data_IF_773934152184
#
_entry.id   IF_773934152184
#
_cell.length_a   1.000
_cell.length_b   1.000
_cell.length_c   1.000
_cell.angle_alpha   90.00
_cell.angle_beta   90.00
_cell.angle_gamma   90.00
#
_symmetry.space_group_name_H-M   'P 1'
#
loop_
_entity.id
_entity.type
_entity.pdbx_description
1 polymer ?
#
# COMPACT_ATOMS: atom_id res chain seq x y z
N UNK A 1 -22.07 13.44 14.88
CA UNK A 1 -20.93 13.15 15.82
C UNK A 1 -20.17 14.91 15.38
N UNK A 2 -19.43 15.12 16.48
CA UNK A 2 -18.73 16.39 16.14
C UNK A 2 -16.99 15.97 15.85
N UNK A 3 -16.82 15.54 14.40
CA UNK A 3 -15.78 15.58 13.83
C UNK A 3 -14.48 16.68 13.39
N UNK A 4 -13.51 16.31 13.48
CA UNK A 4 -12.73 17.52 13.11
C UNK A 4 -11.94 16.74 11.60
N UNK A 5 -13.08 16.72 10.55
CA UNK A 5 -12.61 15.82 9.49
C UNK A 5 -13.60 16.31 8.35
N UNK A 6 -13.34 16.71 7.50
CA UNK A 6 -13.89 17.15 6.46
C UNK A 6 -14.70 16.22 5.54
N UNK A 7 -13.63 14.85 5.17
CA UNK A 7 -14.86 13.62 5.16
C UNK A 7 -14.64 12.43 6.07
N UNK A 8 -15.64 11.89 6.53
CA UNK A 8 -15.57 10.50 6.78
C UNK A 8 -16.90 9.53 6.50
N UNK A 9 -16.37 8.22 6.83
CA UNK A 9 -17.11 7.08 6.63
C UNK A 9 -17.23 6.16 7.82
N UNK A 10 -18.16 5.65 8.01
CA UNK A 10 -18.57 4.60 9.40
C UNK A 10 -19.28 3.53 8.08
N UNK A 11 -18.41 2.20 8.18
CA UNK A 11 -18.73 0.87 7.39
C UNK A 11 -18.67 -0.17 8.13
N UNK A 12 -19.96 -1.03 8.25
CA UNK A 12 -19.49 -2.58 8.69
C UNK A 12 -19.50 -3.14 8.02
N UNK A 13 -18.74 -4.88 8.50
CA UNK A 13 -18.32 -5.81 7.83
C UNK A 13 -18.93 -6.27 6.94
N UNK A 14 -20.37 -5.90 6.65
CA UNK A 14 -20.82 -6.65 5.30
C UNK A 14 -21.43 -5.15 4.60
N UNK A 15 -20.44 -3.66 4.57
CA UNK A 15 -20.44 -3.40 3.67
C UNK A 15 -21.77 -1.76 4.22
N UNK A 16 -22.25 -1.81 4.75
CA UNK A 16 -23.25 -1.07 5.19
C UNK A 16 -23.01 -0.10 5.73
N UNK A 17 -23.06 1.52 5.37
CA UNK A 17 -22.38 2.96 5.73
C UNK A 17 -22.99 3.28 6.68
N UNK A 18 -23.09 3.16 7.58
CA UNK A 18 -23.49 3.73 8.89
C UNK A 18 -24.15 5.43 9.20
N UNK A 19 -22.42 5.89 8.84
CA UNK A 19 -22.52 7.25 8.50
C UNK A 19 -21.60 7.86 7.35
N UNK A 20 -21.94 9.03 7.23
CA UNK A 20 -21.07 9.65 6.09
C UNK A 20 -20.91 10.94 6.32
N UNK A 21 -19.84 11.71 6.31
CA UNK A 21 -19.60 13.32 6.04
C UNK A 21 -19.21 13.16 4.43
N UNK A 22 -19.45 14.11 3.97
CA UNK A 22 -19.27 14.41 2.38
C UNK A 22 -18.43 13.03 2.01
N UNK A 23 -19.08 11.79 2.58
CA UNK A 23 -18.19 10.60 1.88
C UNK A 23 -17.87 10.22 0.45
N UNK A 24 -18.37 10.73 -0.25
CA UNK A 24 -18.35 10.29 -1.80
C UNK A 24 -17.54 11.50 -2.97
N UNK A 25 -17.50 12.74 -1.80
CA UNK A 25 -16.62 13.53 -2.42
C UNK A 25 -15.37 13.15 -2.37
N UNK A 26 -14.55 13.67 -3.80
CA UNK A 26 -13.47 13.13 -3.97
C UNK A 26 -12.33 14.40 -3.11
N UNK A 27 -11.24 13.18 -2.52
CA UNK A 27 -9.90 13.90 -1.96
C UNK A 27 -8.40 12.89 -1.83
N UNK A 28 -7.76 13.98 -1.63
CA UNK A 28 -6.26 13.40 -2.02
C UNK A 28 -6.22 12.25 -0.78
N UNK A 29 -5.90 11.04 -0.73
CA UNK A 29 -6.07 10.04 0.32
C UNK A 29 -4.68 9.93 1.14
N UNK A 30 -3.62 10.43 0.26
CA UNK A 30 -2.13 10.08 0.48
C UNK A 30 -1.77 8.64 1.00
N UNK A 31 -1.32 7.89 1.97
CA UNK A 31 -0.60 6.86 2.36
C UNK A 31 -1.93 5.89 2.11
N UNK A 32 -3.44 6.17 2.49
CA UNK A 32 -4.45 5.33 2.32
C UNK A 32 -4.16 4.55 0.58
N UNK A 33 -3.82 5.10 0.00
CA UNK A 33 -3.59 4.45 -1.00
C UNK A 33 -3.27 3.12 -0.94
N UNK A 34 -1.88 2.74 0.13
CA UNK A 34 -1.37 1.56 0.39
C UNK A 34 -1.96 0.47 0.80
N UNK A 35 -3.28 0.60 1.11
CA UNK A 35 -4.26 -0.11 1.20
C UNK A 35 -4.40 -0.74 -0.41
N UNK A 36 -4.71 -0.05 -1.31
CA UNK A 36 -4.55 -0.82 -2.68
C UNK A 36 -3.60 -1.44 -3.07
N UNK A 37 -2.25 -0.95 -2.52
CA UNK A 37 -1.44 -1.77 -2.83
C UNK A 37 -1.45 -2.77 -2.13
N UNK A 38 -1.49 -3.14 -0.84
CA UNK A 38 -1.72 -4.45 -0.10
C UNK A 38 -2.88 -5.15 -0.69
N UNK A 39 -3.98 -5.15 -1.13
CA UNK A 39 -4.99 -5.67 -1.48
C UNK A 39 -4.26 -6.15 -3.34
N UNK A 40 -3.77 -5.69 -4.36
CA UNK A 40 -3.53 -6.07 -5.30
C UNK A 40 -1.94 -6.83 -5.15
N UNK A 41 -1.07 -6.22 -4.44
CA UNK A 41 0.14 -7.54 -4.30
C UNK A 41 -0.15 -8.56 -3.76
N UNK A 42 -1.05 -9.04 -3.13
CA UNK A 42 -1.54 -10.30 -2.36
C UNK A 42 -2.30 -11.12 -3.46
N UNK A 43 -2.89 -10.57 -4.59
CA UNK A 43 -3.40 -11.06 -5.61
C UNK A 43 -1.71 -12.15 -6.51
N UNK A 44 -0.43 -11.70 -6.58
CA UNK A 44 0.66 -11.83 -7.30
C UNK A 44 1.72 -12.41 -6.50
N UNK A 45 1.42 -12.25 -5.07
CA UNK A 45 2.79 -12.22 -4.25
C UNK A 45 2.20 -13.41 -3.59
N UNK A 46 2.83 -14.46 -2.98
CA UNK A 46 2.87 -15.36 -1.73
C UNK A 46 4.03 -14.61 -0.54
N UNK A 47 3.55 -14.96 1.09
CA UNK A 47 4.09 -14.44 1.35
C UNK A 47 5.70 -14.35 1.79
N UNK A 48 6.19 -15.80 1.32
CA UNK A 48 7.43 -15.90 1.27
C UNK A 48 8.47 -15.38 -0.18
N UNK A 49 7.51 -14.76 -1.35
CA UNK A 49 8.00 -14.29 -2.09
C UNK A 49 9.16 -13.47 -2.09
N UNK A 50 10.40 -13.86 -2.56
CA UNK A 50 11.51 -12.78 -2.12
C UNK A 50 11.38 -11.15 -3.32
N UNK A 51 11.63 -10.40 -2.55
CA UNK A 51 11.03 -8.94 -3.19
C UNK A 51 12.92 -8.63 -2.90
N UNK A 52 13.66 -7.75 -4.28
CA UNK A 52 14.64 -7.19 -4.67
C UNK A 52 14.19 -5.34 -4.25
N UNK A 53 14.94 -4.42 -3.67
CA UNK A 53 14.70 -3.04 -3.48
C UNK A 53 15.46 -2.43 -4.57
N UNK A 54 14.77 -1.80 -5.41
CA UNK A 54 15.71 -1.29 -6.79
C UNK A 54 16.13 0.08 -6.50
N UNK A 55 17.18 0.52 -7.46
CA UNK A 55 17.51 2.19 -6.41
C UNK A 55 16.39 2.79 -6.77
N UNK A 56 15.21 3.21 -7.87
CA UNK A 56 14.09 3.71 -8.11
C UNK A 56 13.24 3.76 -6.65
N UNK A 57 12.94 2.53 -6.09
CA UNK A 57 11.99 2.48 -4.81
C UNK A 57 12.82 3.30 -3.79
N UNK A 58 14.20 2.47 -3.95
CA UNK A 58 14.88 3.16 -2.29
C UNK A 58 15.30 4.43 -2.78
N UNK A 59 14.59 5.44 -3.63
CA UNK A 59 14.74 7.04 -3.74
C UNK A 59 13.56 7.41 -3.95
N UNK A 60 12.69 6.81 -3.43
CA UNK A 60 10.73 7.38 -3.17
C UNK A 60 10.72 8.71 -2.53
N UNK A 61 11.75 8.38 -1.25
CA UNK A 61 11.57 9.71 -0.28
C UNK A 61 9.99 9.48 0.81
N UNK A 62 10.40 10.55 1.20
CA UNK A 62 9.20 10.83 1.87
C UNK A 62 9.17 9.78 3.35
N UNK A 63 7.59 9.45 3.93
CA UNK A 63 7.75 8.35 4.64
C UNK A 63 8.58 6.83 4.30
N UNK A 64 9.24 6.52 4.59
CA UNK A 64 10.79 5.46 4.40
C UNK A 64 11.01 4.72 5.77
N UNK A 65 10.66 3.26 5.44
CA UNK A 65 11.25 2.03 6.00
C UNK A 65 12.31 1.55 6.11
N UNK A 66 13.34 2.54 5.84
CA UNK A 66 14.99 2.93 5.71
C UNK A 66 15.28 1.54 4.67
N UNK A 67 14.77 0.90 3.60
CA UNK A 67 15.34 -0.13 2.70
C UNK A 67 15.85 0.85 1.91
N UNK A 68 17.47 -0.08 1.57
CA UNK A 68 18.53 0.77 0.69
C UNK A 68 18.18 -0.15 -0.59
N UNK A 69 19.01 0.46 -1.43
CA UNK A 69 19.48 -0.44 -3.06
C UNK A 69 20.12 -1.71 -2.88
N UNK A 70 19.77 -2.80 -3.62
CA UNK A 70 19.61 -4.30 -2.95
C UNK A 70 19.52 -4.93 -1.85
N UNK A 71 18.78 -4.12 -0.96
CA UNK A 71 18.06 -4.90 0.07
C UNK A 71 16.80 -6.06 -0.83
N UNK A 72 17.11 -7.07 0.21
CA UNK A 72 15.93 -8.33 -0.42
C UNK A 72 15.28 -8.33 0.90
N UNK A 73 13.71 -9.05 0.72
CA UNK A 73 13.17 -9.67 1.96
C UNK A 73 12.32 -10.02 1.41
N UNK A 74 11.17 -10.61 2.07
CA UNK A 74 9.93 -11.27 1.97
C UNK A 74 9.28 -10.60 1.76
N UNK A 75 8.14 -11.03 0.92
CA UNK A 75 6.91 -10.31 0.68
C UNK A 75 6.10 -9.74 2.25
N UNK A 76 6.09 -10.47 3.10
CA UNK A 76 5.98 -10.45 4.76
C UNK A 76 6.39 -9.88 4.91
N UNK A 77 7.44 -9.77 5.32
CA UNK A 77 8.46 -8.17 5.59
C UNK A 77 8.19 -6.95 4.96
N UNK A 78 8.08 -6.74 3.80
CA UNK A 78 7.52 -5.61 2.77
C UNK A 78 6.32 -5.31 3.72
N UNK A 79 4.97 -6.11 3.35
CA UNK A 79 3.86 -5.93 3.90
C UNK A 79 4.19 -5.42 5.29
N UNK A 80 4.82 -5.59 6.46
CA UNK A 80 5.24 -4.87 7.65
C UNK A 80 5.54 -3.57 7.14
N UNK A 81 6.96 -3.37 6.61
CA UNK A 81 7.61 -2.24 6.16
C UNK A 81 6.24 -1.31 4.95
N UNK A 82 5.34 -1.49 4.29
CA UNK A 82 4.16 -1.05 4.22
C UNK A 82 3.40 -0.03 4.96
N UNK A 83 2.46 -1.30 5.94
CA UNK A 83 1.31 -0.95 6.50
C UNK A 83 1.92 -0.48 8.08
N UNK A 84 3.22 -1.15 8.69
CA UNK A 84 3.53 -0.45 9.75
C UNK A 84 4.66 1.24 9.73
N UNK A 85 5.39 1.06 8.75
CA UNK A 85 6.36 2.23 8.74
C UNK A 85 5.74 3.23 7.45
N UNK A 86 4.44 2.73 6.62
CA UNK A 86 4.29 3.43 5.87
C UNK A 86 4.91 3.57 4.41
N UNK A 87 5.99 2.97 4.44
CA UNK A 87 6.75 3.05 4.02
C UNK A 87 6.77 3.24 1.97
N UNK A 88 7.23 4.44 2.03
CA UNK A 88 7.28 4.35 0.27
C UNK A 88 8.21 3.47 -0.64
N UNK A 89 9.09 3.32 -0.03
CA UNK A 89 10.21 2.55 -0.99
C UNK A 89 9.64 0.84 -0.83
N UNK A 90 8.84 0.40 0.49
CA UNK A 90 8.33 -0.76 0.53
C UNK A 90 7.61 -0.94 -0.52
N UNK A 91 6.68 0.30 -0.35
CA UNK A 91 5.12 0.42 -1.60
C UNK A 91 5.57 0.23 -2.94
N UNK A 92 6.85 1.00 -3.04
CA UNK A 92 7.47 0.84 -4.69
C UNK A 92 7.59 -0.43 -4.89
N UNK A 93 9.03 -1.25 -4.09
CA UNK A 93 9.17 -2.26 -4.33
C UNK A 93 8.49 -3.58 -4.18
N UNK A 94 7.08 -3.67 -3.64
CA UNK A 94 6.48 -4.56 -3.65
C UNK A 94 5.67 -4.10 -5.29
N UNK A 95 4.83 -2.83 -5.28
CA UNK A 95 4.61 -2.74 -6.22
C UNK A 95 5.30 -3.46 -7.94
N UNK A 96 6.74 -2.97 -8.22
CA UNK A 96 7.59 -3.57 -8.64
C UNK A 96 7.94 -5.10 -9.13
N UNK A 97 7.84 -5.43 -7.90
CA UNK A 97 7.66 -7.18 -7.61
C UNK A 97 6.82 -7.93 -8.60
N UNK A 98 5.38 -7.19 -8.02
CA UNK A 98 4.32 -8.13 -8.70
C UNK A 98 3.93 -7.61 -9.98
N UNK A 99 4.25 -6.33 -10.36
CA UNK A 99 4.21 -6.02 -11.67
C UNK A 99 5.35 -6.37 -12.91
N UNK A 100 6.22 -7.07 -12.53
CA UNK A 100 7.53 -8.08 -12.98
C UNK A 100 6.62 -9.54 -13.54
N UNK A 101 5.47 -9.87 -12.60
CA UNK A 101 5.18 -11.30 -12.46
C UNK A 101 4.08 -10.91 -13.19
N UNK A 102 2.85 -9.47 -13.50
CA UNK A 102 2.31 -9.09 -14.37
C UNK A 102 2.29 -9.46 -15.65
N UNK A 103 4.14 -8.65 -15.59
CA UNK A 103 4.56 -8.46 -17.52
C UNK A 103 4.72 -9.77 -17.49
N UNK A 104 5.61 -10.58 -16.98
CA UNK A 104 6.11 -11.96 -17.02
C UNK A 104 4.74 -12.57 -17.76
N UNK A 105 3.35 -12.71 -17.38
CA UNK A 105 2.74 -13.59 -17.52
C UNK A 105 1.81 -12.86 -18.95
N UNK A 106 1.74 -11.97 -19.26
CA UNK A 106 2.11 -11.35 -20.43
C UNK A 106 2.94 -11.78 -21.87
N UNK A 107 3.96 -12.36 -21.54
CA UNK A 107 5.15 -12.50 -22.08
C UNK A 107 6.12 -11.60 -22.45
N UNK A 108 6.13 -10.73 -21.36
CA UNK A 108 7.35 -9.25 -21.78
C UNK A 108 7.70 -9.42 -20.94
N UNK A 109 8.78 -7.97 -20.39
CA UNK A 109 9.06 -7.79 -19.21
C UNK A 109 9.68 -6.10 -19.58
N UNK A 110 9.91 -5.51 -18.20
CA UNK A 110 10.40 -3.81 -17.99
C UNK A 110 11.37 -4.13 -16.90
N UNK A 111 11.56 -2.44 -17.20
CA UNK A 111 12.29 -1.88 -15.96
C UNK A 111 11.10 -2.06 -15.40
N UNK A 112 11.96 -1.03 -13.54
CA UNK A 112 10.94 -0.50 -12.32
C UNK A 112 9.77 0.13 -12.59
N UNK A 113 10.16 0.76 -13.99
CA UNK A 113 8.96 1.82 -14.12
C UNK A 113 8.10 1.12 -14.88
N UNK A 114 8.09 0.33 -15.91
CA UNK A 114 7.15 -0.14 -16.43
C UNK A 114 6.45 -1.16 -15.76
N UNK A 115 7.02 -2.35 -14.45
CA UNK A 115 7.12 -2.63 -13.73
C UNK A 115 5.79 -1.99 -12.65
N UNK A 116 5.97 -0.87 -12.37
CA UNK A 116 5.29 -0.30 -11.43
C UNK A 116 4.04 0.26 -12.52
N UNK A 117 4.18 0.65 -13.47
CA UNK A 117 3.16 1.04 -14.17
C UNK A 117 1.81 -0.18 -14.38
N UNK A 118 2.49 -1.50 -14.50
CA UNK A 118 1.37 -2.37 -14.99
C UNK A 118 1.16 -2.66 -13.31
N UNK A 119 1.66 -2.49 -12.51
CA UNK A 119 0.97 -2.49 -11.20
C UNK A 119 -0.11 -1.90 -10.91
N UNK A 120 0.24 -0.60 -11.22
CA UNK A 120 -0.79 0.91 -11.00
C UNK A 120 -2.18 0.90 -11.81
N UNK A 121 -1.73 -0.02 -13.14
CA UNK A 121 -3.09 -0.41 -14.41
C UNK A 121 -3.53 -1.22 -13.29
N UNK A 122 -2.72 -2.28 -12.90
CA UNK A 122 -4.01 -3.35 -11.66
C UNK A 122 -4.63 -2.89 -10.41
N UNK A 123 -3.90 -1.42 -9.70
CA UNK A 123 -4.59 -1.27 -9.23
C UNK A 123 -6.09 -0.41 -9.29
N UNK A 124 -6.12 -0.04 -10.72
CA UNK A 124 -7.05 0.55 -11.13
C UNK A 124 -8.18 -0.02 -11.40
N UNK A 125 -7.59 -1.30 -12.15
CA UNK A 125 -8.85 -2.51 -12.38
C UNK A 125 -9.24 -2.93 -11.30
N UNK A 126 -8.40 -2.94 -10.12
CA UNK A 126 -8.92 -3.67 -8.96
C UNK A 126 -9.88 -2.74 -7.96
N UNK A 127 -9.85 -0.82 -8.31
CA UNK A 127 -10.64 -0.36 -7.78
C UNK A 127 -11.84 -0.70 -8.98
N UNK A 128 -12.06 -0.94 -9.75
CA UNK A 128 -13.24 -1.13 -10.80
C UNK A 128 -14.24 -2.65 -10.25
N UNK A 129 -13.38 -3.55 -10.07
CA UNK A 129 -13.88 -4.74 -9.63
C UNK A 129 -14.39 -4.63 -8.32
N UNK A 130 -13.86 -3.33 -7.34
CA UNK A 130 -14.52 -3.11 -5.74
C UNK A 130 -15.66 -2.62 -6.04
N UNK A 131 -15.56 -1.90 -7.43
CA UNK A 131 -16.92 -0.99 -7.61
C UNK A 131 -16.58 0.79 -6.78
N UNK A 132 -14.84 0.77 -6.80
CA UNK A 132 -14.94 2.44 -6.31
C UNK A 132 -14.76 3.41 -7.08
N UNK A 133 -16.35 3.35 -7.31
CA UNK A 133 -16.35 5.03 -8.27
C UNK A 133 -15.55 5.99 -8.40
N UNK A 134 -15.16 6.53 -7.03
CA UNK A 134 -14.84 7.87 -6.81
C UNK A 134 -13.09 7.40 -6.36
N UNK A 135 -12.65 6.77 -7.12
CA UNK A 135 -11.03 6.35 -7.08
C UNK A 135 -10.30 6.20 -8.21
N UNK A 136 -9.59 7.25 -8.10
CA UNK A 136 -8.32 6.96 -9.44
C UNK A 136 -7.09 6.74 -8.51
N UNK A 137 -6.12 6.04 -9.37
CA UNK A 137 -4.68 5.78 -8.58
C UNK A 137 -3.37 5.69 -9.53
N UNK A 138 -2.75 6.72 -8.91
CA UNK A 138 -1.47 7.15 -9.84
C UNK A 138 -0.43 6.41 -9.55
N UNK A 139 0.07 5.98 -8.62
CA UNK A 139 1.24 5.25 -8.15
C UNK A 139 1.02 4.55 -6.89
N UNK A 140 2.06 3.50 -6.13
CA UNK A 140 1.91 2.46 -5.01
C UNK A 140 1.59 3.19 -4.17
N UNK A 141 2.00 4.48 -3.45
CA UNK A 141 2.56 4.72 -2.30
C UNK A 141 1.61 6.48 -1.93
N UNK A 142 1.07 6.60 -2.77
CA UNK A 142 0.01 8.09 -2.69
C UNK A 142 0.42 9.31 -2.51
N UNK A 143 2.33 9.48 -2.94
CA UNK A 143 2.37 11.04 -3.28
C UNK A 143 1.68 11.47 -4.44
N UNK A 144 1.12 12.82 -4.06
CA UNK A 144 0.45 13.76 -4.79
C UNK A 144 1.24 14.82 -5.08
N UNK A 145 2.35 15.49 -4.90
CA UNK A 145 3.15 16.81 -5.21
C UNK A 145 4.48 16.57 -6.17
N UNK A 146 4.93 17.31 -6.49
CA UNK A 146 5.67 17.69 -7.70
C UNK A 146 5.73 16.62 -8.77
N UNK A 147 6.85 15.66 -9.07
CA UNK A 147 6.96 14.80 -9.80
C UNK A 147 5.73 13.61 -9.80
N UNK A 148 5.03 13.25 -8.49
CA UNK A 148 4.04 12.46 -8.61
C UNK A 148 2.25 13.03 -8.46
N UNK A 149 2.78 14.28 -8.74
CA UNK A 149 1.11 15.41 -9.22
C UNK A 149 0.31 14.45 -10.14
N UNK A 150 0.02 13.48 -10.60
CA UNK A 150 -0.49 13.02 -11.14
C UNK A 150 -2.13 12.82 -10.60
N UNK A 151 -2.91 13.70 -10.06
CA UNK A 151 -4.07 13.60 -9.97
C UNK A 151 -4.85 12.51 -9.06
N UNK A 152 -4.02 11.63 -8.90
CA UNK A 152 -4.74 10.61 -7.70
C UNK A 152 -6.01 11.06 -6.42
N UNK A 153 -7.03 10.34 -6.46
CA UNK A 153 -7.86 10.77 -5.72
C UNK A 153 -8.54 9.66 -4.80
N UNK A 154 -9.34 9.63 -3.96
CA UNK A 154 -10.67 8.63 -3.59
C UNK A 154 -11.38 8.95 -2.60
N UNK A 155 -13.00 8.56 -2.23
CA UNK A 155 -13.07 9.21 -0.85
C UNK A 155 -13.32 8.27 0.15
N UNK A 156 -14.06 9.07 1.08
CA UNK A 156 -14.46 7.93 2.62
C UNK A 156 -14.77 6.74 1.89
N UNK A 157 -15.85 6.71 1.86
CA UNK A 157 -16.77 5.42 0.85
C UNK A 157 -15.97 4.61 0.46
N UNK A 158 -15.07 4.71 -0.72
CA UNK A 158 -13.53 3.80 -1.50
C UNK A 158 -13.28 3.75 0.02
N UNK A 159 -12.40 4.39 0.32
CA UNK A 159 -11.49 3.98 1.15
C UNK A 159 -11.99 2.64 2.41
N UNK A 160 -13.14 3.19 3.04
CA UNK A 160 -14.05 2.18 3.80
C UNK A 160 -14.24 0.83 3.19
N UNK A 161 -14.38 0.98 1.66
CA UNK A 161 -14.48 -0.33 0.98
C UNK A 161 -13.29 -1.00 0.83
N UNK A 162 -12.37 -0.06 0.33
CA UNK A 162 -11.02 -1.09 0.52
C UNK A 162 -10.24 -1.64 1.58
N UNK A 163 -10.52 -0.71 2.80
CA UNK A 163 -10.41 -1.52 3.80
C UNK A 163 -10.87 -2.46 4.58
N UNK A 164 -12.40 -3.02 4.27
CA UNK A 164 -13.05 -3.96 4.31
C UNK A 164 -12.24 -5.30 3.49
N UNK A 165 -12.18 -5.09 2.22
CA UNK A 165 -11.46 -5.74 1.67
C UNK A 165 -10.54 -6.47 1.54
N UNK A 166 -8.99 -5.44 2.28
CA UNK A 166 -8.20 -5.89 2.89
C UNK A 166 -7.79 -6.66 4.06
N UNK A 167 -9.41 -6.66 4.83
CA UNK A 167 -9.18 -7.24 6.25
C UNK A 167 -10.19 -8.91 6.22
N UNK A 168 -10.23 -8.90 4.72
CA UNK A 168 -10.18 -10.50 4.19
C UNK A 168 -9.61 -11.23 3.78
N UNK A 169 -8.17 -10.80 3.28
CA UNK A 169 -7.17 -11.29 3.12
C UNK A 169 -6.16 -11.52 4.14
N UNK A 170 -5.68 -12.79 4.79
CA UNK A 170 -5.46 -13.32 5.82
C UNK A 170 -4.13 -12.57 6.24
N UNK A 171 -3.28 -12.63 4.88
CA UNK A 171 -1.84 -12.48 4.79
C UNK A 171 -2.15 -10.46 5.13
N UNK A 172 -2.88 -9.60 4.81
CA UNK A 172 -2.61 -8.19 5.19
C UNK A 172 -3.05 -7.85 6.25
N UNK A 173 -4.56 -9.06 6.76
CA UNK A 173 -5.09 -8.50 8.17
C UNK A 173 -3.98 -9.02 9.05
N UNK A 174 -3.05 -10.11 8.98
CA UNK A 174 -2.00 -10.48 10.07
C UNK A 174 -1.01 -9.32 10.11
N UNK A 175 -0.93 -8.30 9.25
CA UNK A 175 0.23 -7.48 9.43
C UNK A 175 -0.19 -5.89 9.32
N UNK A 176 -1.37 -5.56 9.58
CA UNK A 176 -1.84 -3.98 9.42
C UNK A 176 -2.20 -3.37 11.06
N UNK A 177 -2.00 -4.44 12.24
CA UNK A 177 -2.28 -3.83 13.69
C UNK A 177 -1.16 -3.55 14.73
N UNK A 178 0.06 -3.59 13.93
CA UNK A 178 1.35 -3.85 14.82
C UNK A 178 1.85 -2.48 15.38
N UNK A 179 2.00 -2.17 16.09
CA UNK A 179 2.34 -0.37 17.21
C UNK A 179 4.02 -0.78 16.26
N UNK A 180 4.70 -1.44 16.54
CA UNK A 180 6.28 -1.44 16.29
C UNK A 180 6.22 -3.07 15.72
N UNK A 181 7.45 -3.55 14.70
CA UNK A 181 7.61 -5.03 13.95
C UNK A 181 9.02 -4.88 13.79
N UNK A 182 9.91 -5.70 13.71
CA UNK A 182 11.24 -5.65 12.98
C UNK A 182 11.19 -6.84 12.00
N UNK A 183 11.63 -6.28 10.82
CA UNK A 183 11.90 -7.41 9.53
C UNK A 183 13.22 -7.44 9.47
N UNK A 184 13.61 -8.52 8.68
CA UNK A 184 14.90 -8.59 8.75
C UNK A 184 15.32 -8.75 6.75
N UNK A 185 15.98 -7.54 6.65
CA UNK A 185 16.58 -7.67 5.25
C UNK A 185 17.89 -8.33 4.93
N UNK A 186 18.16 -8.63 3.73
CA UNK A 186 19.53 -9.32 3.32
C UNK A 186 20.27 -8.29 2.44
N UNK A 187 21.48 -6.92 3.29
CA UNK A 187 22.33 -6.32 2.32
C UNK A 187 23.22 -6.41 2.39
N UNK A 188 24.17 -6.62 1.28
CA UNK A 188 25.24 -6.81 1.09
C UNK A 188 25.83 -8.02 1.40
N UNK A 189 24.31 -8.91 1.58
CA UNK A 189 24.88 -10.76 1.89
C UNK A 189 24.68 -11.32 3.19
N UNK A 190 24.28 -9.99 4.33
CA UNK A 190 24.54 -10.04 5.76
C UNK A 190 22.94 -9.62 5.93
N UNK A 191 22.52 -10.38 6.77
CA UNK A 191 21.38 -10.24 7.65
C UNK A 191 20.69 -8.62 7.89
N UNK A 192 20.21 -7.95 7.88
CA UNK A 192 20.04 -6.19 8.61
C UNK A 192 18.46 -6.67 9.81
N UNK A 193 18.42 -6.18 10.89
CA UNK A 193 16.94 -5.99 11.19
C UNK A 193 16.87 -4.60 10.98
N UNK A 194 15.81 -4.16 10.79
CA UNK A 194 14.85 -2.74 10.73
C UNK A 194 14.00 -2.69 10.87
N UNK A 195 13.83 -1.55 12.43
CA UNK A 195 13.06 -1.56 13.52
C UNK A 195 12.02 -0.72 12.88
N UNK A 196 10.35 -0.84 13.31
CA UNK A 196 9.58 -0.22 12.34
C UNK A 196 8.97 0.48 13.73
N UNK A 197 8.34 1.62 13.26
CA UNK A 197 7.21 1.99 14.14
C UNK A 197 6.10 2.74 13.37
N UNK A 198 5.01 2.29 14.08
CA UNK A 198 3.82 2.83 13.19
C UNK A 198 3.08 4.25 13.29
N UNK A 199 2.71 4.44 12.57
CA UNK A 199 2.70 6.18 12.34
C UNK A 199 1.09 6.59 13.10
N UNK A 200 0.24 5.39 13.91
CA UNK A 200 -0.87 5.34 13.90
C UNK A 200 -0.69 5.45 15.53
N UNK A 201 -0.98 6.72 16.27
CA UNK A 201 -0.43 7.22 17.76
C UNK A 201 -1.72 6.12 18.45
N UNK A 202 -2.83 5.65 17.64
CA UNK A 202 -3.63 4.92 18.81
C UNK A 202 -3.74 3.70 19.00
N UNK A 203 -3.02 2.85 18.12
CA UNK A 203 -2.60 1.74 18.50
C UNK A 203 -1.64 1.66 20.10
N UNK A 204 -2.52 0.54 20.55
CA UNK A 204 -2.17 0.20 22.10
C UNK A 204 -2.32 1.20 23.12
N UNK A 205 -3.36 2.73 22.75
CA UNK A 205 -3.98 3.30 23.81
C UNK A 205 -5.38 3.23 23.33
N UNK A 206 -5.77 2.65 22.37
CA UNK A 206 -7.40 2.41 21.57
C UNK A 206 -7.93 0.79 22.69
N UNK A 207 -8.96 1.00 23.44
CA UNK A 207 -9.34 -0.41 23.96
C UNK A 207 -9.67 -1.77 22.83
#
# INVERSE_FOLDING_TARGET
PDLDASCAALMDEDGTLWFGRNADDAAQIASLTKIMTAIVAADWLDASTMIEVTPEAASVGESSAGLAQGDSMTFDDALKALLTASGNDAASAIAQAAGARMLAQKGSGGDAYACEAAFVEAMNAKAAELGLENSFFANPHGLDFDAFAQGQYSCAADVATMLRAAMQIDLVRANIGFSQADITVQRDGAPVTLALENTDALLGSYP
#
